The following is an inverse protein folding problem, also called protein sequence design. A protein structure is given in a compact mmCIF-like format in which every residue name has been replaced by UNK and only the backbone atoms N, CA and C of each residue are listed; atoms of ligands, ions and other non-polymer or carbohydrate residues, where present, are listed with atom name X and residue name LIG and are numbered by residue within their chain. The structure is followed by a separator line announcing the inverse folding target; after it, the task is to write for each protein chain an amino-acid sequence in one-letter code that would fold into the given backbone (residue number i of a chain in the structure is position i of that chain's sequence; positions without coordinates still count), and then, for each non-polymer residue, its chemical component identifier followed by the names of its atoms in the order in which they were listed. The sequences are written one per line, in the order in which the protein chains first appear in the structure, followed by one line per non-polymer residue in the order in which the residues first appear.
data_IF_674193028916
#
_entry.id   IF_674193028916
#
_cell.length_a   1.000
_cell.length_b   1.000
_cell.length_c   1.000
_cell.angle_alpha   90.00
_cell.angle_beta   90.00
_cell.angle_gamma   90.00
#
_symmetry.space_group_name_H-M   'P 1'
#
loop_
_entity.id
_entity.type
_entity.pdbx_description
1 polymer ?
2 non-polymer ?
3 non-polymer ?
4 water ?
#
# COMPACT_ATOMS: atom_id res chain seq x y z
N UNK A 1 -5.69 -11.34 -11.03
CA UNK A 1 -5.34 -10.07 -10.34
C UNK A 1 -3.83 -9.92 -10.22
N UNK A 2 -3.31 -8.70 -10.26
CA UNK A 2 -1.88 -8.43 -10.11
C UNK A 2 -1.70 -7.40 -8.99
N UNK A 3 -0.59 -7.52 -8.28
CA UNK A 3 -0.26 -6.61 -7.22
C UNK A 3 1.26 -6.34 -7.26
N UNK A 4 1.69 -5.30 -6.59
CA UNK A 4 3.11 -4.90 -6.61
C UNK A 4 3.43 -4.22 -5.26
N UNK A 5 4.73 -4.22 -4.92
CA UNK A 5 5.22 -3.50 -3.75
C UNK A 5 6.60 -2.90 -4.07
N UNK A 6 6.84 -1.71 -3.62
CA UNK A 6 8.17 -1.09 -3.70
C UNK A 6 8.77 -1.11 -2.26
N UNK A 7 9.91 -1.78 -2.12
CA UNK A 7 10.56 -1.91 -0.85
C UNK A 7 11.60 -0.78 -0.67
N UNK A 8 11.56 -0.17 0.48
CA UNK A 8 12.45 0.88 0.90
C UNK A 8 12.63 0.82 2.40
N UNK A 9 13.72 1.43 2.88
CA UNK A 9 13.98 1.46 4.31
C UNK A 9 14.86 2.61 4.69
N UNK A 10 15.48 2.50 5.87
CA UNK A 10 16.31 3.49 6.49
C UNK A 10 17.70 3.57 5.84
N UNK A 11 18.05 2.55 5.07
CA UNK A 11 19.35 2.52 4.43
C UNK A 11 19.17 2.47 2.90
N UNK A 12 20.08 1.75 2.27
CA UNK A 12 20.20 1.63 0.85
C UNK A 12 19.56 0.43 0.23
N UNK A 13 18.91 -0.36 1.07
CA UNK A 13 18.24 -1.56 0.53
C UNK A 13 16.94 -1.14 -0.14
N UNK A 14 16.75 -1.57 -1.40
CA UNK A 14 15.55 -1.20 -2.13
C UNK A 14 15.21 -2.32 -3.10
N UNK A 15 13.93 -2.40 -3.50
CA UNK A 15 13.58 -3.46 -4.48
C UNK A 15 12.14 -3.32 -4.92
N UNK A 16 11.73 -4.25 -5.75
CA UNK A 16 10.38 -4.33 -6.28
C UNK A 16 9.97 -5.80 -6.31
N UNK A 17 8.74 -6.06 -5.88
CA UNK A 17 8.20 -7.42 -5.90
C UNK A 17 6.85 -7.40 -6.61
N UNK A 18 6.67 -8.28 -7.54
CA UNK A 18 5.39 -8.44 -8.27
C UNK A 18 4.67 -9.71 -7.82
N UNK A 19 3.36 -9.66 -7.81
CA UNK A 19 2.47 -10.76 -7.41
C UNK A 19 1.41 -10.99 -8.49
N UNK A 20 1.10 -12.21 -8.83
CA UNK A 20 0.00 -12.45 -9.76
C UNK A 20 -0.75 -13.73 -9.39
N UNK A 21 -2.06 -13.73 -9.55
CA UNK A 21 -2.93 -14.87 -9.24
C UNK A 21 -4.04 -14.94 -10.31
N UNK A 22 -4.34 -16.12 -10.76
CA UNK A 22 -5.51 -16.33 -11.67
C UNK A 22 -6.53 -17.17 -10.86
N UNK A 23 -7.79 -16.84 -10.96
CA UNK A 23 -8.82 -17.54 -10.17
C UNK A 23 -8.47 -17.43 -8.69
N UNK A 24 -8.64 -18.50 -7.93
CA UNK A 24 -8.24 -18.49 -6.50
C UNK A 24 -7.07 -19.47 -6.35
N UNK A 25 -6.23 -19.53 -7.40
CA UNK A 25 -5.12 -20.47 -7.38
C UNK A 25 -3.86 -19.88 -6.73
N UNK A 26 -2.74 -20.53 -7.00
CA UNK A 26 -1.51 -20.12 -6.38
C UNK A 26 -1.10 -18.74 -6.84
N UNK A 27 -0.36 -18.09 -5.98
CA UNK A 27 0.20 -16.79 -6.32
C UNK A 27 1.68 -16.94 -6.73
N UNK A 28 2.00 -16.32 -7.85
CA UNK A 28 3.36 -16.20 -8.37
C UNK A 28 3.98 -14.89 -7.86
N UNK A 29 5.17 -14.98 -7.25
CA UNK A 29 5.93 -13.92 -6.65
C UNK A 29 7.31 -13.82 -7.34
N UNK A 30 7.55 -12.63 -7.91
CA UNK A 30 8.81 -12.39 -8.58
C UNK A 30 9.38 -11.05 -8.08
N UNK A 31 10.62 -11.07 -7.66
CA UNK A 31 11.20 -9.89 -7.14
C UNK A 31 12.69 -9.74 -7.39
N UNK A 32 13.17 -8.53 -7.14
CA UNK A 32 14.58 -8.15 -7.19
C UNK A 32 14.82 -7.13 -6.07
N UNK A 33 15.79 -7.46 -5.23
CA UNK A 33 16.16 -6.62 -4.10
C UNK A 33 17.69 -6.42 -4.15
N UNK A 34 18.06 -5.14 -4.07
CA UNK A 34 19.42 -4.72 -4.12
C UNK A 34 19.88 -4.11 -2.79
N UNK A 35 21.18 -4.29 -2.48
CA UNK A 35 21.79 -3.74 -1.33
C UNK A 35 21.93 -4.67 -0.13
N UNK A 36 21.67 -5.95 -0.37
CA UNK A 36 21.71 -6.97 0.68
C UNK A 36 23.12 -7.54 0.81
N UNK A 37 23.48 -7.90 2.07
CA UNK A 37 24.71 -8.65 2.25
C UNK A 37 24.56 -10.08 1.79
N UNK A 38 25.66 -10.71 1.37
CA UNK A 38 25.55 -12.05 0.87
C UNK A 38 25.00 -13.03 1.83
N UNK A 39 24.17 -13.95 1.33
CA UNK A 39 23.57 -15.00 2.14
C UNK A 39 22.06 -14.94 2.14
N UNK A 40 21.49 -15.64 3.11
CA UNK A 40 20.07 -15.73 3.30
C UNK A 40 19.47 -14.59 4.09
N UNK A 41 18.31 -14.14 3.61
CA UNK A 41 17.51 -13.13 4.25
C UNK A 41 16.02 -13.53 4.26
N UNK A 42 15.43 -13.44 5.44
CA UNK A 42 14.01 -13.76 5.63
C UNK A 42 13.14 -12.77 4.83
N UNK A 43 12.08 -13.32 4.25
CA UNK A 43 11.12 -12.54 3.44
C UNK A 43 9.69 -12.94 3.83
N UNK A 44 8.99 -11.96 4.43
CA UNK A 44 7.72 -12.24 5.03
C UNK A 44 6.70 -11.11 4.75
N UNK A 45 5.42 -11.54 4.90
CA UNK A 45 4.32 -10.60 4.87
C UNK A 45 3.89 -10.29 6.31
N UNK A 46 4.02 -9.06 6.71
CA UNK A 46 3.59 -8.62 8.05
C UNK A 46 2.19 -8.07 7.97
N UNK A 47 1.44 -8.03 9.05
CA UNK A 47 0.01 -7.81 9.07
C UNK A 47 -0.50 -6.49 8.63
N UNK A 48 0.12 -5.40 9.09
CA UNK A 48 -0.36 -4.06 8.83
C UNK A 48 0.36 -3.41 7.63
N UNK A 49 -0.34 -2.63 6.87
CA UNK A 49 0.15 -1.78 5.78
C UNK A 49 0.41 -0.37 6.31
N UNK A 50 1.02 -0.23 7.45
CA UNK A 50 1.29 1.03 8.15
C UNK A 50 2.77 1.32 8.21
N UNK A 51 3.22 2.29 7.44
CA UNK A 51 4.59 2.69 7.31
C UNK A 51 4.90 4.01 7.98
N UNK A 52 4.02 4.38 8.94
CA UNK A 52 4.17 5.61 9.65
C UNK A 52 5.39 5.68 10.54
N UNK A 53 5.81 4.53 11.06
CA UNK A 53 7.07 4.45 11.84
C UNK A 53 8.02 3.56 11.07
N UNK A 54 8.22 3.81 9.77
CA UNK A 54 9.05 2.89 9.05
C UNK A 54 8.49 1.49 9.04
N UNK A 55 9.39 0.48 9.02
CA UNK A 55 8.95 -0.91 8.94
C UNK A 55 8.46 -1.46 10.27
N UNK A 56 8.74 -0.75 11.36
CA UNK A 56 8.32 -1.17 12.67
C UNK A 56 6.82 -1.19 12.87
N UNK A 57 6.10 -0.30 12.25
CA UNK A 57 4.67 -0.18 12.37
C UNK A 57 3.96 -1.21 11.52
N UNK A 58 4.62 -2.10 10.83
CA UNK A 58 3.96 -3.17 10.10
C UNK A 58 3.46 -4.29 11.00
N UNK A 59 3.84 -4.29 12.28
CA UNK A 59 3.38 -5.35 13.18
C UNK A 59 4.11 -6.67 12.97
N UNK A 60 3.48 -7.75 13.43
CA UNK A 60 3.98 -9.12 13.37
C UNK A 60 3.54 -9.80 12.09
N UNK A 61 3.82 -11.12 11.93
CA UNK A 61 3.47 -11.81 10.72
C UNK A 61 1.96 -11.99 10.56
N UNK A 62 1.58 -11.95 9.28
CA UNK A 62 0.20 -12.15 8.92
C UNK A 62 -0.18 -13.60 9.18
N UNK A 63 -1.11 -13.84 10.11
CA UNK A 63 -1.36 -15.19 10.61
C UNK A 63 -2.83 -15.41 10.85
N UNK A 64 -3.67 -15.35 9.81
CA UNK A 64 -5.09 -15.55 9.99
C UNK A 64 -5.49 -16.97 10.28
N UNK A 65 -4.60 -17.94 10.06
CA UNK A 65 -4.93 -19.31 10.37
C UNK A 65 -4.37 -19.78 11.68
N UNK A 66 -3.78 -18.87 12.46
CA UNK A 66 -3.46 -19.13 13.84
C UNK A 66 -2.52 -20.30 14.07
N UNK A 67 -1.38 -20.24 13.42
CA UNK A 67 -0.34 -21.21 13.53
C UNK A 67 0.95 -20.59 14.04
N UNK A 68 1.93 -21.45 14.29
CA UNK A 68 3.27 -20.95 14.64
C UNK A 68 4.03 -20.63 13.34
N UNK A 69 5.18 -19.96 13.53
CA UNK A 69 6.07 -19.65 12.43
C UNK A 69 6.73 -20.92 11.88
N UNK A 70 6.85 -21.00 10.56
CA UNK A 70 7.48 -22.15 9.92
C UNK A 70 8.07 -21.77 8.55
N UNK A 71 8.38 -22.83 7.84
CA UNK A 71 8.90 -22.78 6.48
C UNK A 71 7.70 -22.78 5.51
N UNK A 72 7.89 -22.28 4.29
CA UNK A 72 6.81 -22.29 3.32
C UNK A 72 6.19 -23.62 3.03
N UNK A 73 6.96 -24.71 3.05
CA UNK A 73 6.49 -26.05 2.83
C UNK A 73 5.84 -26.75 3.99
N UNK A 74 5.83 -26.13 5.16
CA UNK A 74 5.28 -26.76 6.36
C UNK A 74 3.76 -26.53 6.42
N UNK A 75 3.06 -27.40 7.14
CA UNK A 75 1.65 -27.18 7.46
C UNK A 75 1.53 -26.15 8.58
N UNK A 76 2.44 -26.20 9.55
CA UNK A 76 2.48 -25.26 10.66
C UNK A 76 3.38 -24.07 10.30
N UNK A 77 2.74 -23.09 9.70
CA UNK A 77 3.40 -21.84 9.29
C UNK A 77 2.43 -20.69 9.34
N UNK A 78 2.88 -19.48 9.35
CA UNK A 78 2.01 -18.33 9.13
C UNK A 78 1.77 -18.16 7.63
N UNK A 79 0.61 -17.61 7.30
CA UNK A 79 0.36 -17.29 5.90
C UNK A 79 1.50 -16.45 5.33
N UNK A 80 2.02 -15.51 6.12
CA UNK A 80 3.03 -14.64 5.65
C UNK A 80 4.42 -15.19 5.59
N UNK A 81 4.64 -16.46 5.87
CA UNK A 81 5.96 -17.08 5.89
C UNK A 81 6.39 -17.57 4.53
N UNK A 82 7.18 -16.72 3.84
CA UNK A 82 7.70 -17.00 2.53
C UNK A 82 9.15 -17.42 2.48
N UNK A 83 9.74 -17.75 3.64
CA UNK A 83 11.07 -18.32 3.69
C UNK A 83 12.18 -17.34 3.49
N UNK A 84 13.26 -17.77 2.87
CA UNK A 84 14.44 -17.00 2.65
C UNK A 84 14.65 -16.71 1.16
N UNK A 85 15.21 -15.51 0.93
CA UNK A 85 15.75 -15.20 -0.39
C UNK A 85 17.29 -15.19 -0.30
N UNK A 86 18.00 -15.48 -1.37
CA UNK A 86 19.44 -15.55 -1.38
C UNK A 86 20.05 -14.39 -2.17
N UNK A 87 20.95 -13.68 -1.51
CA UNK A 87 21.65 -12.57 -2.11
C UNK A 87 23.07 -12.97 -2.50
N UNK A 88 23.47 -12.54 -3.68
CA UNK A 88 24.84 -12.75 -4.15
C UNK A 88 25.22 -11.48 -4.98
N UNK A 89 26.41 -10.95 -4.76
CA UNK A 89 26.82 -9.74 -5.47
C UNK A 89 25.90 -8.55 -5.11
N UNK A 90 25.34 -8.56 -3.91
CA UNK A 90 24.51 -7.51 -3.38
C UNK A 90 23.06 -7.52 -3.83
N UNK A 91 22.66 -8.55 -4.59
CA UNK A 91 21.34 -8.66 -5.18
C UNK A 91 20.67 -10.01 -4.94
N UNK A 92 19.42 -9.98 -4.60
CA UNK A 92 18.58 -11.13 -4.57
C UNK A 92 17.51 -11.07 -5.66
N UNK A 93 17.50 -12.00 -6.58
CA UNK A 93 16.46 -12.10 -7.66
C UNK A 93 15.82 -13.49 -7.45
N UNK A 94 14.50 -13.51 -7.28
CA UNK A 94 13.78 -14.66 -6.91
C UNK A 94 12.39 -14.78 -7.55
N UNK A 95 11.96 -16.02 -7.68
CA UNK A 95 10.65 -16.42 -8.15
C UNK A 95 10.11 -17.54 -7.23
N UNK A 96 8.99 -17.31 -6.63
CA UNK A 96 8.37 -18.31 -5.74
C UNK A 96 6.90 -18.44 -6.17
N UNK A 97 6.34 -19.59 -5.85
CA UNK A 97 4.91 -19.87 -5.98
C UNK A 97 4.39 -20.30 -4.61
N UNK A 98 3.29 -19.71 -4.18
CA UNK A 98 2.73 -20.06 -2.88
C UNK A 98 1.21 -20.14 -2.94
N UNK A 99 0.66 -21.13 -2.23
CA UNK A 99 -0.75 -21.39 -2.20
C UNK A 99 -1.49 -20.96 -0.97
N UNK A 100 -0.79 -20.36 0.02
CA UNK A 100 -1.45 -19.90 1.23
C UNK A 100 -1.77 -18.41 1.18
N UNK A 101 -0.80 -17.62 0.72
CA UNK A 101 -1.12 -16.21 0.42
C UNK A 101 -2.14 -16.16 -0.72
N UNK A 102 -2.85 -15.05 -0.79
CA UNK A 102 -3.82 -14.80 -1.82
C UNK A 102 -3.83 -13.29 -2.11
N UNK A 103 -4.47 -12.92 -3.22
CA UNK A 103 -4.73 -11.55 -3.55
C UNK A 103 -6.22 -11.23 -3.42
N UNK A 104 -7.01 -12.16 -2.89
CA UNK A 104 -8.42 -11.97 -2.66
C UNK A 104 -8.87 -12.81 -1.44
N UNK A 105 -10.01 -12.47 -0.85
CA UNK A 105 -10.53 -13.27 0.26
C UNK A 105 -9.80 -13.01 1.58
N UNK A 106 -10.11 -13.87 2.59
CA UNK A 106 -9.57 -13.65 3.91
C UNK A 106 -8.07 -13.70 4.02
N UNK A 107 -7.42 -14.43 3.10
CA UNK A 107 -5.94 -14.49 3.21
C UNK A 107 -5.30 -13.48 2.28
N UNK A 108 -6.07 -12.49 1.82
CA UNK A 108 -5.52 -11.45 0.98
C UNK A 108 -4.39 -10.66 1.66
N UNK A 109 -3.34 -10.46 0.88
CA UNK A 109 -2.18 -9.68 1.34
C UNK A 109 -2.18 -8.26 0.78
N UNK A 110 -3.20 -7.91 0.02
CA UNK A 110 -3.36 -6.54 -0.46
C UNK A 110 -3.55 -5.61 0.77
N UNK A 111 -2.79 -4.50 0.81
CA UNK A 111 -2.86 -3.58 1.93
C UNK A 111 -2.06 -4.01 3.15
N UNK A 112 -1.23 -5.01 3.00
CA UNK A 112 -0.29 -5.50 3.96
C UNK A 112 1.14 -5.20 3.57
N UNK A 113 2.13 -5.54 4.42
CA UNK A 113 3.49 -5.13 4.15
C UNK A 113 4.39 -6.29 3.87
N UNK A 114 5.15 -6.24 2.81
CA UNK A 114 6.24 -7.20 2.57
C UNK A 114 7.53 -6.65 3.23
N UNK A 115 8.27 -7.49 3.92
CA UNK A 115 9.48 -7.10 4.61
C UNK A 115 10.64 -8.04 4.26
N UNK A 116 11.79 -7.49 3.98
CA UNK A 116 13.03 -8.24 3.87
C UNK A 116 13.88 -7.97 5.12
N UNK A 117 14.34 -9.03 5.74
CA UNK A 117 15.01 -9.05 7.00
C UNK A 117 16.53 -9.07 6.97
N UNK A 118 17.16 -8.62 8.04
CA UNK A 118 18.56 -8.54 8.25
C UNK A 118 19.25 -9.91 8.20
N UNK A 119 18.64 -10.91 8.84
CA UNK A 119 19.26 -12.24 8.97
C UNK A 119 18.40 -13.31 8.32
N UNK A 120 18.97 -14.53 8.24
CA UNK A 120 18.23 -15.67 7.72
C UNK A 120 17.08 -16.04 8.67
N UNK A 121 16.00 -16.49 8.10
CA UNK A 121 14.89 -17.08 8.88
C UNK A 121 15.28 -18.55 9.17
N UNK A 122 15.23 -18.93 10.43
CA UNK A 122 15.52 -20.26 10.92
C UNK A 122 14.39 -21.25 10.75
N UNK A 123 13.30 -20.81 10.16
CA UNK A 123 12.19 -21.66 9.71
C UNK A 123 11.47 -22.37 10.81
N UNK A 124 11.59 -21.82 12.03
CA UNK A 124 10.92 -22.41 13.17
C UNK A 124 11.68 -23.51 13.85
N UNK A 125 12.93 -23.70 13.43
CA UNK A 125 13.73 -24.77 14.01
C UNK A 125 14.88 -24.30 14.86
N UNK A 126 14.84 -23.08 15.37
CA UNK A 126 15.94 -22.53 16.12
C UNK A 126 16.07 -22.95 17.54
N UNK A 127 15.08 -23.64 18.05
CA UNK A 127 15.17 -24.16 19.44
C UNK A 127 14.79 -23.15 20.50
N UNK A 128 14.07 -22.09 20.19
CA UNK A 128 13.69 -21.10 21.22
C UNK A 128 12.35 -20.53 20.84
N UNK A 129 11.74 -19.84 21.79
CA UNK A 129 10.37 -19.35 21.59
C UNK A 129 10.28 -18.35 20.44
N UNK A 130 11.32 -17.53 20.31
CA UNK A 130 11.37 -16.53 19.22
C UNK A 130 11.32 -17.17 17.85
N UNK A 131 11.95 -18.33 17.70
CA UNK A 131 11.94 -19.07 16.45
C UNK A 131 10.49 -19.33 16.02
N UNK A 132 9.58 -19.64 16.91
CA UNK A 132 8.19 -19.92 16.63
C UNK A 132 7.34 -18.68 16.38
N UNK A 133 7.92 -17.51 16.49
CA UNK A 133 7.24 -16.27 16.20
C UNK A 133 7.77 -15.59 14.94
N UNK A 134 9.09 -15.47 14.80
CA UNK A 134 9.68 -14.66 13.74
C UNK A 134 10.74 -15.38 12.95
N UNK A 135 11.15 -16.56 13.37
CA UNK A 135 12.29 -17.25 12.75
C UNK A 135 13.62 -16.61 13.09
N UNK A 136 13.72 -15.74 14.09
CA UNK A 136 14.96 -15.09 14.47
C UNK A 136 15.58 -14.35 13.32
N UNK A 137 14.73 -13.77 12.45
CA UNK A 137 15.20 -13.06 11.28
C UNK A 137 15.71 -11.68 11.53
N UNK A 138 15.56 -11.17 12.78
CA UNK A 138 16.12 -9.88 13.08
C UNK A 138 15.44 -8.69 12.46
N UNK A 139 16.20 -7.63 12.24
CA UNK A 139 15.76 -6.37 11.81
C UNK A 139 15.08 -6.34 10.44
N UNK A 140 14.41 -5.27 10.18
CA UNK A 140 13.62 -5.03 8.98
C UNK A 140 14.41 -4.03 8.11
N UNK A 141 15.06 -4.55 7.09
CA UNK A 141 15.88 -3.72 6.26
C UNK A 141 15.13 -2.82 5.30
N UNK A 142 14.05 -3.35 4.75
CA UNK A 142 13.21 -2.62 3.84
C UNK A 142 11.80 -3.21 3.83
N UNK A 143 10.85 -2.41 3.42
CA UNK A 143 9.47 -2.87 3.41
C UNK A 143 8.63 -2.00 2.47
N UNK A 144 7.47 -2.48 2.10
CA UNK A 144 6.51 -1.68 1.30
C UNK A 144 5.11 -2.23 1.45
N UNK A 145 4.13 -1.39 1.21
CA UNK A 145 2.72 -1.78 1.21
C UNK A 145 2.35 -2.34 -0.13
N UNK A 146 1.65 -3.45 -0.15
CA UNK A 146 1.22 -4.17 -1.33
C UNK A 146 -0.06 -3.57 -1.90
N UNK A 147 -0.03 -3.17 -3.17
CA UNK A 147 -1.14 -2.55 -3.87
C UNK A 147 -1.46 -3.18 -5.23
N UNK A 148 -2.63 -2.81 -5.77
CA UNK A 148 -3.01 -3.33 -7.10
C UNK A 148 -2.14 -2.72 -8.17
N UNK A 149 -1.86 -3.55 -9.18
CA UNK A 149 -1.06 -3.11 -10.32
C UNK A 149 -1.82 -3.44 -11.63
N UNK A 150 -1.45 -2.72 -12.67
CA UNK A 150 -1.96 -3.05 -14.00
C UNK A 150 -1.25 -4.30 -14.57
N UNK B 1 -12.86 -0.68 11.10
CA UNK B 1 -11.60 -0.96 10.39
C UNK B 1 -10.89 0.38 10.20
N UNK B 2 -9.57 0.33 10.22
CA UNK B 2 -8.74 1.49 10.03
C UNK B 2 -7.69 1.29 8.97
N UNK B 3 -7.34 2.36 8.29
CA UNK B 3 -6.31 2.33 7.25
C UNK B 3 -5.49 3.62 7.32
N UNK B 4 -4.35 3.63 6.64
CA UNK B 4 -3.41 4.75 6.64
C UNK B 4 -2.66 4.77 5.32
N UNK B 5 -2.12 5.95 5.00
CA UNK B 5 -1.15 6.06 3.91
C UNK B 5 -0.19 7.20 4.24
N UNK B 6 1.03 6.95 3.84
CA UNK B 6 2.12 7.93 3.94
C UNK B 6 2.33 8.48 2.51
N UNK B 7 2.19 9.80 2.44
CA UNK B 7 2.29 10.47 1.12
C UNK B 7 3.73 10.95 0.89
N UNK B 8 4.30 10.68 -0.26
CA UNK B 8 5.64 11.13 -0.64
C UNK B 8 5.65 11.35 -2.18
N UNK B 9 6.61 12.18 -2.59
CA UNK B 9 6.74 12.51 -3.98
C UNK B 9 8.11 12.81 -4.41
N UNK B 10 8.27 13.47 -5.56
CA UNK B 10 9.67 13.78 -5.97
C UNK B 10 10.12 15.14 -5.46
N UNK B 11 9.29 15.83 -4.71
CA UNK B 11 9.69 17.17 -4.14
C UNK B 11 9.60 17.15 -2.64
N UNK B 12 9.26 18.26 -2.01
CA UNK B 12 9.17 18.38 -0.58
C UNK B 12 7.77 18.24 -0.01
N UNK B 13 6.82 17.79 -0.81
CA UNK B 13 5.46 17.57 -0.28
C UNK B 13 5.40 16.22 0.37
N UNK B 14 4.87 16.15 1.58
CA UNK B 14 4.76 14.89 2.32
C UNK B 14 3.61 15.01 3.32
N UNK B 15 3.12 13.86 3.78
CA UNK B 15 2.11 13.82 4.76
C UNK B 15 1.59 12.46 5.14
N UNK B 16 0.57 12.42 5.98
CA UNK B 16 -0.03 11.20 6.47
C UNK B 16 -1.55 11.40 6.46
N UNK B 17 -2.27 10.40 6.03
CA UNK B 17 -3.71 10.39 5.99
C UNK B 17 -4.22 9.11 6.67
N UNK B 18 -5.17 9.25 7.56
CA UNK B 18 -5.84 8.22 8.31
C UNK B 18 -7.29 8.05 7.84
N UNK B 19 -7.70 6.79 7.76
CA UNK B 19 -9.07 6.46 7.37
C UNK B 19 -9.69 5.55 8.45
N UNK B 20 -10.96 5.79 8.75
CA UNK B 20 -11.67 4.88 9.69
C UNK B 20 -13.11 4.66 9.23
N UNK B 21 -13.60 3.46 9.45
CA UNK B 21 -14.99 3.17 9.07
C UNK B 21 -15.58 2.22 10.12
N UNK B 22 -16.75 2.57 10.59
CA UNK B 22 -17.50 1.75 11.52
C UNK B 22 -18.71 1.19 10.76
N UNK B 23 -18.95 -0.07 10.95
CA UNK B 23 -20.05 -0.77 10.27
C UNK B 23 -19.94 -0.46 8.79
N UNK B 24 -21.03 -0.17 8.09
CA UNK B 24 -20.75 0.14 6.64
C UNK B 24 -21.11 1.62 6.42
N UNK B 25 -20.71 2.44 7.38
CA UNK B 25 -21.08 3.85 7.35
C UNK B 25 -20.05 4.66 6.54
N UNK B 26 -20.24 5.97 6.61
CA UNK B 26 -19.31 6.88 5.94
C UNK B 26 -17.90 6.70 6.52
N UNK B 27 -16.93 6.88 5.63
CA UNK B 27 -15.52 6.79 6.04
C UNK B 27 -15.05 8.20 6.45
N UNK B 28 -14.42 8.22 7.62
CA UNK B 28 -13.79 9.48 8.11
C UNK B 28 -12.35 9.48 7.62
N UNK B 29 -11.94 10.59 7.05
CA UNK B 29 -10.62 10.79 6.49
C UNK B 29 -9.97 12.01 7.19
N UNK B 30 -8.86 11.79 7.82
CA UNK B 30 -8.18 12.87 8.55
C UNK B 30 -6.71 12.87 8.16
N UNK B 31 -6.20 14.02 7.71
CA UNK B 31 -4.86 14.11 7.30
C UNK B 31 -4.20 15.45 7.50
N UNK B 32 -2.90 15.40 7.28
CA UNK B 32 -2.05 16.59 7.33
C UNK B 32 -1.01 16.43 6.22
N UNK B 33 -0.93 17.41 5.36
CA UNK B 33 0.02 17.46 4.25
C UNK B 33 0.81 18.76 4.27
N UNK B 34 2.14 18.64 4.21
CA UNK B 34 3.05 19.73 4.24
C UNK B 34 3.77 19.96 2.93
N UNK B 35 4.19 21.22 2.73
CA UNK B 35 4.89 21.63 1.56
C UNK B 35 4.07 22.11 0.39
N UNK B 36 2.83 22.53 0.65
CA UNK B 36 1.93 22.89 -0.43
C UNK B 36 1.85 24.43 -0.57
N UNK B 37 1.61 24.85 -1.79
CA UNK B 37 1.29 26.23 -2.08
C UNK B 37 -0.11 26.56 -1.51
N UNK B 38 -0.31 27.81 -1.12
CA UNK B 38 -1.57 28.19 -0.55
C UNK B 38 -2.71 28.02 -1.56
N UNK B 39 -3.85 27.63 -1.04
CA UNK B 39 -5.03 27.48 -1.82
C UNK B 39 -5.48 26.05 -1.97
N UNK B 40 -6.33 25.84 -2.95
CA UNK B 40 -6.99 24.53 -3.14
C UNK B 40 -6.09 23.57 -3.90
N UNK B 41 -6.14 22.30 -3.48
CA UNK B 41 -5.43 21.20 -4.15
C UNK B 41 -6.37 19.99 -4.24
N UNK B 42 -6.48 19.40 -5.42
CA UNK B 42 -7.28 18.22 -5.56
C UNK B 42 -6.78 17.06 -4.72
N UNK B 43 -7.69 16.27 -4.18
CA UNK B 43 -7.33 15.11 -3.35
C UNK B 43 -8.22 13.94 -3.79
N UNK B 44 -7.61 12.95 -4.41
CA UNK B 44 -8.36 11.82 -4.98
C UNK B 44 -7.71 10.47 -4.71
N UNK B 45 -8.53 9.45 -4.91
CA UNK B 45 -8.10 8.05 -4.83
C UNK B 45 -7.98 7.51 -6.24
N UNK B 46 -6.74 7.22 -6.61
CA UNK B 46 -6.42 6.67 -7.93
C UNK B 46 -6.42 5.17 -7.82
N UNK B 47 -6.68 4.48 -8.92
CA UNK B 47 -7.02 3.08 -8.97
C UNK B 47 -5.98 2.12 -8.52
N UNK B 48 -4.73 2.29 -8.97
CA UNK B 48 -3.72 1.30 -8.66
C UNK B 48 -2.86 1.73 -7.46
N UNK B 49 -2.38 0.77 -6.76
CA UNK B 49 -1.45 0.89 -5.66
C UNK B 49 -0.03 0.61 -6.17
N UNK B 50 0.32 1.18 -7.28
CA UNK B 50 1.62 0.93 -7.99
C UNK B 50 2.45 2.20 -7.99
N UNK B 51 3.50 2.15 -7.15
CA UNK B 51 4.36 3.36 -7.05
C UNK B 51 5.70 3.08 -7.62
N UNK B 52 5.74 2.10 -8.59
CA UNK B 52 6.96 1.80 -9.26
C UNK B 52 7.49 2.96 -10.16
N UNK B 53 6.66 3.76 -10.71
CA UNK B 53 7.07 4.97 -11.51
C UNK B 53 6.57 6.21 -10.74
N UNK B 54 6.85 6.16 -9.40
CA UNK B 54 6.33 7.24 -8.58
C UNK B 54 4.82 7.31 -8.64
N UNK B 55 4.28 8.56 -8.58
CA UNK B 55 2.85 8.71 -8.65
C UNK B 55 2.26 8.48 -10.03
N UNK B 56 3.12 8.47 -11.05
CA UNK B 56 2.67 8.35 -12.43
C UNK B 56 2.18 6.96 -12.78
N UNK B 57 2.42 5.96 -11.95
CA UNK B 57 1.92 4.66 -12.12
C UNK B 57 0.60 4.37 -11.39
N UNK B 58 0.02 5.32 -10.71
CA UNK B 58 -1.20 5.11 -9.93
C UNK B 58 -2.44 4.97 -10.76
N UNK B 59 -2.41 5.22 -12.05
CA UNK B 59 -3.56 5.11 -12.93
C UNK B 59 -4.49 6.30 -12.77
N UNK B 60 -5.67 6.18 -13.32
CA UNK B 60 -6.69 7.19 -13.24
C UNK B 60 -7.52 7.08 -11.97
N UNK B 61 -8.59 7.86 -11.81
CA UNK B 61 -9.40 7.76 -10.61
C UNK B 61 -10.10 6.45 -10.47
N UNK B 62 -10.21 5.97 -9.21
CA UNK B 62 -10.98 4.76 -8.93
C UNK B 62 -12.44 5.00 -9.35
N UNK B 63 -12.97 4.25 -10.29
CA UNK B 63 -14.21 4.49 -10.97
C UNK B 63 -14.97 3.24 -11.34
N UNK B 64 -15.31 2.38 -10.38
CA UNK B 64 -16.01 1.11 -10.74
C UNK B 64 -17.32 1.29 -11.38
N UNK B 65 -17.98 2.42 -11.24
CA UNK B 65 -19.31 2.62 -11.82
C UNK B 65 -19.26 3.25 -13.20
N UNK B 66 -18.07 3.58 -13.73
CA UNK B 66 -17.96 4.16 -15.06
C UNK B 66 -18.66 5.51 -15.23
N UNK B 67 -18.50 6.33 -14.22
CA UNK B 67 -19.10 7.66 -14.26
C UNK B 67 -18.11 8.71 -14.65
N UNK B 68 -18.60 9.96 -14.79
CA UNK B 68 -17.76 11.09 -15.02
C UNK B 68 -17.22 11.62 -13.68
N UNK B 69 -16.14 12.41 -13.81
CA UNK B 69 -15.58 13.12 -12.66
C UNK B 69 -16.53 14.26 -12.24
N UNK B 70 -16.64 14.38 -10.90
CA UNK B 70 -17.46 15.40 -10.31
C UNK B 70 -17.05 15.78 -8.91
N UNK B 71 -17.93 16.54 -8.25
CA UNK B 71 -17.71 16.93 -6.86
C UNK B 71 -18.10 15.78 -5.93
N UNK B 72 -17.61 15.78 -4.70
CA UNK B 72 -18.04 14.75 -3.73
C UNK B 72 -19.52 14.75 -3.49
N UNK B 73 -20.21 15.88 -3.64
CA UNK B 73 -21.64 15.96 -3.49
C UNK B 73 -22.47 15.65 -4.69
N UNK B 74 -21.89 15.37 -5.86
CA UNK B 74 -22.63 15.05 -7.07
C UNK B 74 -22.95 13.54 -7.11
N UNK B 75 -24.08 13.19 -7.75
CA UNK B 75 -24.32 11.76 -7.98
C UNK B 75 -23.48 11.27 -9.14
N UNK B 76 -23.14 12.11 -10.10
CA UNK B 76 -22.24 11.71 -11.21
C UNK B 76 -20.81 12.11 -10.79
N UNK B 77 -20.16 11.20 -10.13
CA UNK B 77 -18.78 11.37 -9.67
C UNK B 77 -18.08 10.03 -9.70
N UNK B 78 -16.76 10.04 -9.69
CA UNK B 78 -16.03 8.79 -9.49
C UNK B 78 -16.02 8.44 -7.98
N UNK B 79 -15.95 7.16 -7.65
CA UNK B 79 -15.81 6.77 -6.23
C UNK B 79 -14.62 7.48 -5.61
N UNK B 80 -13.51 7.66 -6.38
CA UNK B 80 -12.37 8.37 -5.83
C UNK B 80 -12.32 9.86 -5.78
N UNK B 81 -13.44 10.56 -6.05
CA UNK B 81 -13.53 11.99 -6.08
C UNK B 81 -13.84 12.62 -4.73
N UNK B 82 -12.75 12.97 -3.98
CA UNK B 82 -12.80 13.55 -2.70
C UNK B 82 -12.69 15.04 -2.66
N UNK B 83 -12.73 15.68 -3.83
CA UNK B 83 -12.70 17.16 -3.92
C UNK B 83 -11.37 17.79 -3.65
N UNK B 84 -11.35 18.92 -2.94
CA UNK B 84 -10.21 19.69 -2.64
C UNK B 84 -9.92 19.77 -1.14
N UNK B 85 -8.61 19.89 -0.85
CA UNK B 85 -8.13 20.28 0.45
C UNK B 85 -7.52 21.68 0.34
N UNK B 86 -7.55 22.42 1.43
CA UNK B 86 -7.08 23.83 1.43
C UNK B 86 -5.78 23.94 2.21
N UNK B 87 -4.77 24.48 1.59
CA UNK B 87 -3.49 24.72 2.27
C UNK B 87 -3.38 26.17 2.73
N UNK B 88 -2.87 26.33 3.95
CA UNK B 88 -2.59 27.62 4.55
C UNK B 88 -1.23 27.54 5.29
N UNK B 89 -0.33 28.53 5.04
CA UNK B 89 0.97 28.52 5.65
C UNK B 89 1.73 27.23 5.33
N UNK B 90 1.48 26.67 4.16
CA UNK B 90 2.16 25.49 3.70
C UNK B 90 1.53 24.18 4.04
N UNK B 91 0.51 24.18 4.86
CA UNK B 91 -0.06 22.96 5.41
C UNK B 91 -1.54 22.87 5.12
N UNK B 92 -1.96 21.64 4.75
CA UNK B 92 -3.36 21.31 4.67
C UNK B 92 -3.70 20.29 5.78
N UNK B 93 -4.56 20.71 6.69
CA UNK B 93 -4.96 19.78 7.79
C UNK B 93 -6.49 19.75 7.69
N UNK B 94 -6.97 18.50 7.49
CA UNK B 94 -8.35 18.34 7.13
C UNK B 94 -9.00 17.13 7.73
N UNK B 95 -10.33 17.17 7.82
CA UNK B 95 -11.15 16.10 8.33
C UNK B 95 -12.42 16.10 7.46
N UNK B 96 -12.56 15.03 6.66
CA UNK B 96 -13.72 14.90 5.84
C UNK B 96 -14.36 13.53 6.00
N UNK B 97 -15.62 13.44 5.51
CA UNK B 97 -16.29 12.19 5.43
C UNK B 97 -16.71 11.91 3.99
N UNK B 98 -16.80 10.64 3.65
CA UNK B 98 -17.29 10.27 2.33
C UNK B 98 -18.13 9.01 2.41
N UNK B 99 -19.22 8.99 1.64
CA UNK B 99 -20.15 7.90 1.67
C UNK B 99 -20.03 6.91 0.53
N UNK B 100 -19.15 7.10 -0.42
CA UNK B 100 -18.93 6.21 -1.54
C UNK B 100 -17.72 5.33 -1.37
N UNK B 101 -16.61 5.92 -0.90
CA UNK B 101 -15.45 5.03 -0.64
C UNK B 101 -15.84 4.11 0.53
N UNK B 102 -15.06 3.02 0.64
CA UNK B 102 -15.21 2.08 1.72
C UNK B 102 -13.86 1.46 2.08
N UNK B 103 -13.76 0.82 3.23
CA UNK B 103 -12.58 0.08 3.60
C UNK B 103 -12.77 -1.43 3.49
N UNK B 104 -13.86 -1.88 2.94
CA UNK B 104 -14.21 -3.26 2.74
C UNK B 104 -15.13 -3.41 1.53
N UNK B 105 -15.25 -4.56 0.93
CA UNK B 105 -16.20 -4.79 -0.15
C UNK B 105 -15.73 -4.21 -1.49
N UNK B 106 -16.65 -4.19 -2.47
CA UNK B 106 -16.32 -3.78 -3.81
C UNK B 106 -15.72 -2.41 -3.94
N UNK B 107 -16.17 -1.43 -3.17
CA UNK B 107 -15.61 -0.09 -3.27
C UNK B 107 -14.44 0.16 -2.36
N UNK B 108 -13.80 -0.91 -1.81
CA UNK B 108 -12.67 -0.76 -0.95
C UNK B 108 -11.50 -0.03 -1.59
N UNK B 109 -10.88 0.93 -0.89
CA UNK B 109 -9.74 1.66 -1.34
C UNK B 109 -8.45 1.13 -0.76
N UNK B 110 -8.54 0.02 0.00
CA UNK B 110 -7.28 -0.59 0.47
C UNK B 110 -6.52 -1.13 -0.75
N UNK B 111 -5.20 -0.86 -0.78
CA UNK B 111 -4.36 -1.23 -1.88
C UNK B 111 -4.38 -0.28 -3.05
N UNK B 112 -5.06 0.84 -2.92
CA UNK B 112 -5.12 1.85 -3.96
C UNK B 112 -4.30 3.04 -3.55
N UNK B 113 -4.28 4.13 -4.31
CA UNK B 113 -3.36 5.23 -4.00
C UNK B 113 -4.07 6.53 -3.72
N UNK B 114 -3.77 7.21 -2.62
CA UNK B 114 -4.26 8.57 -2.41
C UNK B 114 -3.24 9.55 -3.03
N UNK B 115 -3.73 10.52 -3.75
CA UNK B 115 -2.94 11.51 -4.46
C UNK B 115 -3.37 12.93 -4.07
N UNK B 116 -2.41 13.78 -3.83
CA UNK B 116 -2.61 15.22 -3.64
C UNK B 116 -2.06 15.91 -4.92
N UNK B 117 -2.83 16.76 -5.53
CA UNK B 117 -2.58 17.39 -6.80
C UNK B 117 -2.02 18.81 -6.74
N UNK B 118 -1.35 19.17 -7.83
CA UNK B 118 -0.73 20.47 -8.02
C UNK B 118 -1.75 21.62 -7.94
N UNK B 119 -2.86 21.48 -8.61
CA UNK B 119 -3.85 22.48 -8.78
C UNK B 119 -5.17 22.17 -8.12
N UNK B 120 -6.11 23.09 -8.13
CA UNK B 120 -7.47 22.86 -7.70
C UNK B 120 -8.20 21.91 -8.67
N UNK B 121 -9.05 21.08 -8.04
CA UNK B 121 -10.00 20.27 -8.80
C UNK B 121 -11.23 21.17 -9.12
N UNK B 122 -11.53 21.28 -10.43
CA UNK B 122 -12.63 22.10 -10.91
C UNK B 122 -13.99 21.46 -10.77
N UNK B 123 -14.02 20.25 -10.20
CA UNK B 123 -15.23 19.55 -9.84
C UNK B 123 -16.11 19.19 -11.00
N UNK B 124 -15.46 19.06 -12.19
CA UNK B 124 -16.22 18.71 -13.35
C UNK B 124 -16.89 19.88 -14.05
N UNK B 125 -16.68 21.09 -13.61
CA UNK B 125 -17.36 22.29 -14.07
C UNK B 125 -16.49 23.19 -14.98
N UNK B 126 -15.37 22.65 -15.47
CA UNK B 126 -14.45 23.36 -16.27
C UNK B 126 -14.77 23.61 -17.70
N UNK B 127 -15.76 22.93 -18.27
CA UNK B 127 -16.14 23.24 -19.65
C UNK B 127 -15.31 22.48 -20.69
N UNK B 128 -14.66 21.38 -20.33
CA UNK B 128 -13.93 20.59 -21.34
C UNK B 128 -13.84 19.14 -20.92
N UNK B 129 -13.40 18.28 -21.81
CA UNK B 129 -13.34 16.84 -21.55
C UNK B 129 -12.42 16.51 -20.39
N UNK B 130 -11.30 17.25 -20.28
CA UNK B 130 -10.38 16.93 -19.16
C UNK B 130 -11.03 17.18 -17.82
N UNK B 131 -11.94 18.13 -17.75
CA UNK B 131 -12.63 18.44 -16.50
C UNK B 131 -13.41 17.19 -16.06
N UNK B 132 -14.00 16.54 -17.06
CA UNK B 132 -14.79 15.34 -16.82
C UNK B 132 -14.01 14.10 -16.53
N UNK B 133 -12.70 14.13 -16.59
CA UNK B 133 -11.83 13.03 -16.29
C UNK B 133 -11.05 13.24 -14.98
N UNK B 134 -10.39 14.38 -14.85
CA UNK B 134 -9.49 14.66 -13.72
C UNK B 134 -9.81 15.94 -12.98
N UNK B 135 -10.76 16.73 -13.43
CA UNK B 135 -11.01 18.02 -12.79
C UNK B 135 -9.96 19.04 -13.08
N UNK B 136 -9.09 18.79 -14.04
CA UNK B 136 -8.02 19.72 -14.37
C UNK B 136 -7.07 19.99 -13.21
N UNK B 137 -6.90 18.99 -12.38
CA UNK B 137 -6.10 19.13 -11.18
C UNK B 137 -4.63 19.07 -11.35
N UNK B 138 -4.13 18.77 -12.54
CA UNK B 138 -2.73 18.80 -12.80
C UNK B 138 -1.90 17.70 -12.28
N UNK B 139 -0.62 17.98 -12.05
CA UNK B 139 0.32 17.00 -11.60
C UNK B 139 -0.03 16.40 -10.24
N UNK B 140 0.78 15.32 -9.99
CA UNK B 140 0.62 14.56 -8.76
C UNK B 140 1.85 14.88 -7.88
N UNK B 141 1.65 15.67 -6.87
CA UNK B 141 2.72 16.15 -6.02
C UNK B 141 3.23 15.12 -5.00
N UNK B 142 2.32 14.31 -4.49
CA UNK B 142 2.62 13.29 -3.53
C UNK B 142 1.54 12.24 -3.55
N UNK B 143 1.91 11.01 -3.18
CA UNK B 143 0.95 9.91 -3.22
C UNK B 143 1.46 8.81 -2.26
N UNK B 144 0.55 7.87 -1.94
CA UNK B 144 0.93 6.73 -1.13
C UNK B 144 -0.10 5.64 -1.21
N UNK B 145 0.35 4.40 -1.00
CA UNK B 145 -0.50 3.25 -1.03
C UNK B 145 -1.22 3.09 0.30
N UNK B 146 -2.53 2.83 0.25
CA UNK B 146 -3.36 2.72 1.42
C UNK B 146 -3.33 1.31 2.01
N UNK B 147 -2.96 1.18 3.26
CA UNK B 147 -2.91 -0.11 3.93
C UNK B 147 -3.60 -0.14 5.28
N UNK B 148 -3.78 -1.38 5.78
CA UNK B 148 -4.42 -1.57 7.05
C UNK B 148 -3.58 -0.97 8.18
N UNK B 149 -4.30 -0.42 9.20
CA UNK B 149 -3.56 0.07 10.34
C UNK B 149 -4.23 -0.41 11.63
N UNK B 150 -3.48 -0.51 12.72
CA UNK B 150 -4.06 -0.95 14.00
C UNK B 150 -5.06 0.12 14.47
#
# INVERSE_FOLDING_TARGET
VKAVCVLAGSGDVKGVVHFEQQDEGAVSVEGKIEGLTDGLHGFHIHVFGDNTNGCMSAGSHFNPENKNHGAPGDTDRHVGDLGNVTAEGGVAQFKITDSLISLKGPNSIIGRTAVVHEKADDLGKGGNDESLKTGNAGGRLACGVIGYSP
VKAVCVLAGSGDVKGVVHFEQQDEGAVSVEGKIEGLTDGLHGFHIHVFGDNTNGCMSAGSHFNPENKNHGAPGDTDRHVGDLGNVTAEGGVAQFKITDSLISLKGPNSIIGRTAVVHEKADDLGKGGNDESLKTGNAGGRLACGVIGYSP
#
